data_IF_511309730287
#
_entry.id   IF_511309730287
#
_cell.length_a   1.000
_cell.length_b   1.000
_cell.length_c   1.000
_cell.angle_alpha   90.00
_cell.angle_beta   90.00
_cell.angle_gamma   90.00
#
_symmetry.space_group_name_H-M   'P 1'
#
loop_
_entity.id
_entity.type
_entity.pdbx_description
1 polymer ?
#
# COMPACT_ATOMS: atom_id res chain seq x y z
N UNK A 1 22.63 -21.98 -0.10
CA UNK A 1 21.48 -22.17 -0.95
C UNK A 1 20.61 -20.82 -1.17
N UNK A 2 20.53 -19.81 -1.73
CA UNK A 2 19.71 -18.90 -1.93
C UNK A 2 18.96 -18.96 -3.65
N UNK A 3 18.87 -20.02 -4.25
CA UNK A 3 18.65 -20.48 -5.38
C UNK A 3 16.79 -20.44 -5.59
N UNK A 4 15.62 -20.02 -4.64
CA UNK A 4 14.86 -19.74 -4.34
C UNK A 4 14.05 -18.65 -3.96
N UNK A 5 15.31 -17.79 -3.43
CA UNK A 5 14.39 -16.50 -2.98
C UNK A 5 14.72 -15.46 -3.71
N UNK A 6 13.27 -14.95 -4.37
CA UNK A 6 12.32 -13.95 -5.01
C UNK A 6 13.06 -12.44 -4.48
N UNK A 7 14.66 -12.50 -4.79
CA UNK A 7 15.35 -11.53 -4.18
C UNK A 7 16.15 -10.50 -5.54
N UNK A 8 15.76 -9.13 -5.92
CA UNK A 8 16.48 -8.37 -6.98
C UNK A 8 17.32 -7.50 -5.86
N UNK A 9 18.16 -7.18 -6.60
CA UNK A 9 18.82 -5.23 -6.38
C UNK A 9 18.74 -4.25 -7.21
N UNK A 10 18.39 -3.54 -6.47
CA UNK A 10 18.20 -2.16 -7.16
C UNK A 10 18.93 -1.23 -7.54
N UNK A 11 19.44 -0.81 -8.40
CA UNK A 11 20.92 -0.28 -8.68
C UNK A 11 20.34 1.15 -7.84
N UNK A 12 19.12 1.52 -8.09
CA UNK A 12 19.03 3.30 -8.38
C UNK A 12 19.10 3.41 -6.34
N UNK A 13 18.36 2.43 -5.58
CA UNK A 13 18.55 2.62 -4.29
C UNK A 13 19.84 1.95 -3.73
N UNK A 14 20.45 1.16 -3.91
CA UNK A 14 21.78 0.29 -3.90
C UNK A 14 20.83 -0.65 -2.96
N UNK A 15 19.57 -1.51 -2.82
CA UNK A 15 19.20 -1.86 -1.88
C UNK A 15 18.59 -3.19 -2.46
N UNK A 16 18.98 -4.24 -1.64
CA UNK A 16 17.98 -6.16 -2.04
C UNK A 16 16.92 -5.78 -1.50
N UNK A 17 15.81 -6.02 -2.66
CA UNK A 17 14.49 -6.52 -2.82
C UNK A 17 13.83 -7.34 -2.97
N UNK A 18 12.89 -7.70 -2.36
CA UNK A 18 11.95 -9.33 -3.10
C UNK A 18 11.53 -9.25 -4.13
N UNK A 19 11.72 -10.02 -5.10
CA UNK A 19 10.80 -9.84 -6.50
C UNK A 19 9.50 -10.54 -6.24
N UNK A 20 9.38 -9.40 -5.14
CA UNK A 20 7.05 -10.02 -5.10
C UNK A 20 6.62 -10.01 -6.28
N UNK A 21 5.64 -10.75 -6.67
CA UNK A 21 4.69 -10.25 -7.71
C UNK A 21 3.57 -9.98 -7.14
N UNK A 22 3.70 -8.32 -7.04
CA UNK A 22 2.60 -7.66 -7.04
C UNK A 22 1.10 -7.96 -7.52
N UNK A 23 0.51 -7.99 -6.58
CA UNK A 23 -0.74 -8.61 -6.95
C UNK A 23 -2.44 -7.46 -7.37
N UNK A 24 -1.94 -6.67 -6.85
CA UNK A 24 -2.89 -5.60 -7.06
C UNK A 24 -1.87 -3.61 -7.34
N UNK A 25 -2.91 -2.92 -7.29
CA UNK A 25 -2.23 -1.40 -7.31
C UNK A 25 -3.03 -0.70 -6.39
N UNK A 26 -2.47 0.39 -5.85
CA UNK A 26 -3.10 1.23 -5.43
C UNK A 26 -2.86 2.53 -5.17
N UNK A 27 -3.43 3.80 -5.24
CA UNK A 27 -3.24 5.11 -5.41
C UNK A 27 -3.07 5.38 -3.93
N UNK A 28 -2.11 6.54 -3.57
CA UNK A 28 -1.80 7.36 -2.10
C UNK A 28 -1.80 8.43 -2.19
N UNK A 29 -2.35 9.20 -1.28
CA UNK A 29 -2.01 10.79 -1.28
C UNK A 29 -2.75 11.25 0.14
N UNK A 30 -1.54 12.48 0.62
CA UNK A 30 -2.04 13.08 2.05
C UNK A 30 -0.84 13.18 2.70
N UNK A 31 -0.53 13.27 3.57
CA UNK A 31 0.51 13.65 4.79
C UNK A 31 1.79 12.55 4.36
N UNK A 32 2.89 13.23 3.95
CA UNK A 32 4.22 12.65 3.87
C UNK A 32 4.60 11.53 4.49
N UNK A 33 4.71 11.39 5.58
CA UNK A 33 5.28 10.49 6.87
C UNK A 33 4.05 8.91 6.90
N UNK A 34 2.37 9.52 6.90
CA UNK A 34 2.12 8.66 6.63
C UNK A 34 1.75 7.98 5.53
N UNK A 35 1.92 8.37 4.06
CA UNK A 35 1.91 7.95 3.37
C UNK A 35 3.64 7.20 3.14
N UNK A 36 4.52 7.43 3.90
CA UNK A 36 5.53 6.50 3.29
C UNK A 36 5.57 5.10 4.21
N UNK A 37 4.31 5.41 5.33
CA UNK A 37 4.88 3.89 6.51
C UNK A 37 3.25 2.92 5.83
N UNK A 38 2.56 4.07 5.40
CA UNK A 38 1.35 3.15 4.44
C UNK A 38 1.96 2.64 3.12
N UNK A 39 2.51 2.93 2.68
CA UNK A 39 3.37 2.28 1.76
C UNK A 39 4.21 1.17 1.40
N UNK A 40 5.16 1.46 2.61
CA UNK A 40 5.56 0.16 3.34
C UNK A 40 4.83 -0.85 3.70
N UNK A 41 3.67 -0.85 4.69
CA UNK A 41 2.91 -1.79 5.06
C UNK A 41 2.11 -2.30 3.61
N UNK A 42 2.01 -1.66 2.60
CA UNK A 42 1.09 -2.28 1.03
C UNK A 42 2.49 -2.90 0.60
N UNK A 43 3.37 -2.91 0.51
CA UNK A 43 4.08 -3.42 -0.29
C UNK A 43 4.76 -5.05 0.19
N UNK A 44 4.81 -5.01 1.88
CA UNK A 44 4.59 -6.33 2.70
C UNK A 44 3.53 -6.98 2.41
N UNK A 45 2.52 -6.63 2.19
CA UNK A 45 1.20 -7.47 1.74
C UNK A 45 1.14 -7.80 0.19
N UNK A 46 2.23 -7.03 -0.78
CA UNK A 46 2.52 -7.75 -2.09
C UNK A 46 1.06 -6.48 -2.87
N UNK A 47 0.90 -5.57 -2.41
CA UNK A 47 0.44 -3.77 -3.32
C UNK A 47 1.60 -2.97 -3.33
N UNK A 48 1.49 -2.79 -4.44
CA UNK A 48 2.48 -1.73 -5.28
C UNK A 48 1.78 -0.27 -5.55
N UNK A 49 2.28 0.87 -4.46
CA UNK A 49 1.37 1.74 -4.78
C UNK A 49 1.88 2.60 -6.05
N UNK A 50 1.07 3.20 -7.10
CA UNK A 50 1.38 4.47 -7.98
C UNK A 50 0.58 5.60 -7.87
N UNK A 51 1.47 6.64 -8.08
CA UNK A 51 1.24 7.83 -8.20
C UNK A 51 -0.23 8.16 -9.22
N UNK A 52 -0.93 7.53 -10.02
CA UNK A 52 -2.06 7.73 -10.78
C UNK A 52 -3.21 6.88 -10.13
N UNK A 53 -4.60 7.26 -10.23
CA UNK A 53 -5.92 6.92 -9.68
C UNK A 53 -6.57 5.75 -10.83
N UNK A 54 -5.87 5.08 -11.46
CA UNK A 54 -6.15 3.89 -12.37
C UNK A 54 -7.07 2.85 -12.44
N UNK A 55 -8.15 2.84 -11.45
CA UNK A 55 -9.01 2.12 -11.26
C UNK A 55 -8.65 1.17 -10.20
N UNK A 56 -7.50 1.17 -9.72
CA UNK A 56 -7.49 0.10 -8.71
C UNK A 56 -7.91 0.48 -7.41
N UNK A 57 -8.36 2.00 -7.15
CA UNK A 57 -8.04 2.22 -5.23
C UNK A 57 -7.53 3.31 -5.15
N UNK A 58 -8.07 4.23 -4.28
CA UNK A 58 -7.05 5.23 -3.75
C UNK A 58 -7.15 5.50 -2.09
N UNK A 59 -5.94 5.22 -1.59
CA UNK A 59 -5.64 5.95 -0.35
C UNK A 59 -5.85 7.52 0.20
N UNK A 60 -6.57 8.35 1.08
CA UNK A 60 -5.80 9.61 1.45
C UNK A 60 -5.63 8.86 3.12
N UNK A 61 -4.42 9.32 2.88
CA UNK A 61 -3.84 8.94 4.71
C UNK A 61 -3.04 10.32 4.99
N UNK A 62 -4.20 11.01 6.30
CA UNK A 62 -4.15 12.47 7.03
C UNK A 62 -4.22 12.14 8.59
N UNK A 63 -3.65 13.42 9.10
CA UNK A 63 -3.72 13.47 10.41
C UNK A 63 -5.45 14.82 10.56
N UNK A 64 -6.18 13.86 11.36
CA UNK A 64 -7.54 14.25 11.84
C UNK A 64 -7.98 14.62 13.31
N UNK A 65 -7.83 15.85 13.82
CA UNK A 65 -7.71 16.23 14.84
C UNK A 65 -6.07 15.50 15.85
N UNK A 66 -5.45 15.29 15.19
CA UNK A 66 -3.61 14.90 15.69
C UNK A 66 -3.78 13.45 15.57
N UNK A 67 -5.13 12.70 15.25
CA UNK A 67 -4.77 11.25 14.86
C UNK A 67 -4.52 10.67 13.59
N UNK A 68 -3.99 10.32 13.24
CA UNK A 68 -3.70 9.41 11.79
C UNK A 68 -4.93 8.76 11.35
N UNK A 69 -5.90 9.40 9.85
CA UNK A 69 -6.84 8.68 9.73
C UNK A 69 -6.16 8.14 8.28
N UNK A 70 -6.52 6.66 7.47
CA UNK A 70 -6.53 6.78 6.12
C UNK A 70 -8.48 5.90 6.17
N UNK A 71 -8.72 7.38 4.87
CA UNK A 71 -9.51 7.02 3.77
C UNK A 71 -9.33 6.06 2.50
N UNK A 72 -10.08 5.12 2.49
CA UNK A 72 -10.11 4.12 1.17
C UNK A 72 -11.07 4.77 0.16
N UNK A 73 -11.22 5.05 -0.44
CA UNK A 73 -11.84 4.68 -2.14
C UNK A 73 -11.60 3.55 -3.18
N UNK A 74 -12.66 2.57 -3.00
CA UNK A 74 -12.11 1.73 -3.26
C UNK A 74 -13.66 1.00 -4.01
N UNK A 75 -14.02 0.60 -5.40
CA UNK A 75 -15.64 0.27 -5.96
C UNK A 75 -16.76 1.18 -5.55
N UNK A 76 -16.74 2.45 -5.59
CA UNK A 76 -17.79 3.65 -4.99
C UNK A 76 -17.95 3.31 -3.68
N UNK A 77 -17.25 2.81 -2.89
CA UNK A 77 -17.32 2.93 -1.34
C UNK A 77 -16.41 3.52 -0.59
N UNK A 78 -16.30 4.23 0.03
CA UNK A 78 -15.17 5.19 1.05
C UNK A 78 -15.57 4.35 2.24
N UNK A 79 -14.82 3.93 3.01
CA UNK A 79 -14.30 3.74 4.02
C UNK A 79 -12.92 4.24 4.92
N UNK A 80 -13.39 4.50 5.39
CA UNK A 80 -11.90 4.77 6.84
C UNK A 80 -12.11 4.16 8.15
N UNK A 81 -10.57 4.25 8.39
CA UNK A 81 -9.91 3.18 9.07
C UNK A 81 -9.00 4.33 9.92
N UNK A 82 -8.85 4.05 11.37
CA UNK A 82 -8.36 4.71 12.60
C UNK A 82 -6.58 4.31 12.55
N UNK A 83 -6.48 3.14 11.67
CA UNK A 83 -5.18 2.24 11.79
C UNK A 83 -4.69 1.60 10.66
N UNK A 84 -3.30 1.73 10.49
CA UNK A 84 -2.84 0.81 9.14
C UNK A 84 -3.02 -0.12 9.46
N UNK A 85 -3.01 -0.79 10.29
CA UNK A 85 -3.22 -2.51 10.38
C UNK A 85 -4.70 -2.71 9.58
N UNK A 86 -5.64 -1.70 10.10
CA UNK A 86 -7.04 -2.18 10.20
C UNK A 86 -7.24 -2.04 8.46
N UNK A 87 -6.99 -1.11 7.81
CA UNK A 87 -6.60 -0.47 6.55
C UNK A 87 -6.25 -2.24 5.73
N UNK A 88 -4.95 -2.61 6.42
CA UNK A 88 -3.91 -3.51 5.54
C UNK A 88 -4.70 -4.90 5.91
N UNK A 89 -5.75 -4.93 7.18
CA UNK A 89 -6.51 -6.23 7.33
C UNK A 89 -7.54 -6.73 6.10
N UNK A 90 -8.42 -5.18 6.22
CA UNK A 90 -9.61 -5.06 5.06
C UNK A 90 -8.85 -5.37 3.84
N UNK A 91 -8.02 -4.60 3.21
CA UNK A 91 -6.96 -5.27 1.88
C UNK A 91 -7.35 -6.72 1.26
N UNK A 92 -6.35 -7.07 2.68
CA UNK A 92 -6.27 -8.77 2.61
C UNK A 92 -7.55 -9.52 2.64
N UNK A 93 -8.61 -9.37 3.54
CA UNK A 93 -10.03 -9.55 3.18
C UNK A 93 -10.85 -9.77 2.25
N UNK A 94 -11.00 -8.59 1.38
CA UNK A 94 -11.43 -8.40 0.30
C UNK A 94 -10.60 -8.81 -1.07
N UNK A 95 -9.83 -9.27 -0.95
CA UNK A 95 -9.03 -9.90 -2.19
C UNK A 95 -9.12 -8.67 -3.52
N UNK A 96 -8.32 -7.60 -3.34
CA UNK A 96 -7.94 -6.67 -4.22
C UNK A 96 -7.52 -7.77 -5.43
N UNK A 97 -8.08 -8.72 -5.86
CA UNK A 97 -7.51 -9.34 -7.07
C UNK A 97 -8.34 -8.52 -8.22
N UNK A 98 -7.66 -8.09 -8.69
CA UNK A 98 -7.78 -8.01 -10.74
C UNK A 98 -7.64 -9.41 -11.37
#
# INVERSE_FOLDING_TARGET
MFENSDLYFDMNSAEFRLSRKFTGHIAISGDPELMLWTTRALERIGIKTRDEDSGGGHILAEYQHGCPVWSLNYKTELQSFSSVYDLICFLKLNRIQN
#
